data_IF_177959595905
#
_entry.id   IF_177959595905
#
_cell.length_a   1.000
_cell.length_b   1.000
_cell.length_c   1.000
_cell.angle_alpha   90.00
_cell.angle_beta   90.00
_cell.angle_gamma   90.00
#
_symmetry.space_group_name_H-M   'P 1'
#
loop_
_entity.id
_entity.type
_entity.pdbx_description
1 polymer ?
#
# COMPACT_ATOMS: atom_id res chain seq x y z
N UNK A 1 25.61 8.25 0.28
CA UNK A 1 25.30 6.71 0.60
C UNK A 1 25.30 6.65 2.15
N UNK A 2 25.53 7.36 3.09
CA UNK A 2 25.86 7.47 4.35
C UNK A 2 24.55 7.37 4.98
N UNK A 3 23.92 8.27 4.53
CA UNK A 3 22.47 8.47 4.73
C UNK A 3 21.80 7.49 4.47
N UNK A 4 21.25 7.09 3.02
CA UNK A 4 20.80 5.64 2.50
C UNK A 4 20.99 4.65 3.52
N UNK A 5 21.79 4.38 4.17
CA UNK A 5 22.57 2.60 4.87
C UNK A 5 22.06 3.19 6.39
N UNK A 6 22.02 4.41 6.58
CA UNK A 6 21.66 4.60 8.02
C UNK A 6 20.02 4.07 7.99
N UNK A 7 19.56 4.96 7.29
CA UNK A 7 17.56 4.53 7.21
C UNK A 7 17.55 3.10 6.65
N UNK A 8 18.39 2.64 5.71
CA UNK A 8 18.11 0.93 5.59
C UNK A 8 18.06 0.23 7.03
N UNK A 9 19.08 0.67 7.89
CA UNK A 9 19.44 0.30 9.33
C UNK A 9 18.54 0.64 10.40
N UNK A 10 18.00 1.85 10.03
CA UNK A 10 16.68 2.13 11.13
C UNK A 10 15.07 1.31 10.50
N UNK A 11 15.27 0.75 9.12
CA UNK A 11 13.99 -0.26 8.82
C UNK A 11 14.21 -1.30 9.54
N UNK A 12 15.46 -1.90 9.36
CA UNK A 12 15.56 -3.09 10.41
C UNK A 12 15.60 -2.67 12.14
N UNK A 13 16.13 -2.26 12.49
CA UNK A 13 16.04 -1.96 13.94
C UNK A 13 14.69 -1.27 14.16
N UNK A 14 13.72 -1.05 13.46
CA UNK A 14 12.18 -0.54 13.62
C UNK A 14 11.58 -1.94 13.66
N UNK A 15 12.18 -2.88 12.61
CA UNK A 15 11.19 -4.36 12.45
C UNK A 15 11.48 -5.10 14.39
N UNK A 16 12.79 -5.26 14.57
CA UNK A 16 13.56 -5.43 15.39
C UNK A 16 13.00 -5.05 16.78
N UNK A 17 12.85 -4.08 17.23
CA UNK A 17 12.76 -3.07 18.49
C UNK A 17 10.81 -2.63 18.42
N UNK A 18 10.49 -2.23 17.39
CA UNK A 18 9.40 -1.61 17.49
C UNK A 18 8.05 -2.21 17.09
N UNK A 19 8.65 -2.75 16.02
CA UNK A 19 7.46 -4.38 15.60
C UNK A 19 7.46 -5.26 16.92
N UNK A 20 8.77 -5.69 17.67
CA UNK A 20 8.65 -6.50 18.94
C UNK A 20 7.87 -5.44 19.89
N UNK A 21 7.81 -4.13 20.04
CA UNK A 21 7.09 -3.54 20.85
C UNK A 21 5.30 -3.69 20.89
N UNK A 22 5.22 -3.36 19.49
CA UNK A 22 4.06 -3.80 19.13
C UNK A 22 3.22 -4.75 19.45
N UNK A 23 4.21 -6.02 18.95
CA UNK A 23 3.86 -7.56 19.10
C UNK A 23 3.58 -7.41 20.50
N UNK A 24 4.33 -6.91 21.14
CA UNK A 24 4.54 -7.27 22.80
C UNK A 24 2.96 -6.68 23.29
N UNK A 25 2.84 -5.82 22.53
CA UNK A 25 1.60 -5.21 23.50
C UNK A 25 0.21 -5.91 23.09
N UNK A 26 0.39 -6.60 21.58
CA UNK A 26 -1.10 -7.16 21.44
C UNK A 26 -1.32 -8.54 22.16
N UNK A 27 -0.23 -8.87 22.49
CA UNK A 27 -0.29 -10.24 23.50
C UNK A 27 -0.77 -11.35 22.73
N UNK A 28 0.01 -11.97 21.56
CA UNK A 28 -0.23 -12.93 20.45
C UNK A 28 -0.54 -14.19 21.60
N UNK A 29 -1.46 -15.01 21.40
CA UNK A 29 -2.22 -15.83 22.07
C UNK A 29 -1.89 -17.34 21.00
N UNK A 30 -1.62 -18.57 21.56
CA UNK A 30 -1.63 -20.05 21.08
C UNK A 30 -2.93 -20.23 20.97
N UNK A 31 -3.84 -19.51 21.39
CA UNK A 31 -5.28 -20.40 20.61
C UNK A 31 -5.58 -20.75 19.09
N UNK A 32 -6.09 -21.65 18.62
CA UNK A 32 -6.07 -21.93 17.44
C UNK A 32 -6.58 -20.95 16.65
N UNK A 33 -5.89 -20.71 15.26
CA UNK A 33 -5.77 -19.49 14.30
C UNK A 33 -7.43 -19.75 13.40
N UNK A 34 -8.32 -18.71 12.64
CA UNK A 34 -9.14 -19.36 12.52
C UNK A 34 -8.88 -20.28 11.06
N UNK A 35 -7.38 -20.17 10.27
CA UNK A 35 -6.97 -21.10 9.57
C UNK A 35 -7.12 -22.52 9.64
N UNK A 36 -6.58 -22.12 10.96
CA UNK A 36 -6.12 -23.71 11.99
C UNK A 36 -8.06 -24.40 12.46
N UNK A 37 -8.82 -23.66 12.93
CA UNK A 37 -10.12 -24.09 13.58
C UNK A 37 -11.24 -24.05 12.25
N UNK A 38 -11.16 -23.40 11.28
CA UNK A 38 -12.54 -23.37 10.69
C UNK A 38 -11.98 -24.16 9.38
N UNK A 39 -10.82 -24.10 8.54
CA UNK A 39 -9.99 -24.83 7.21
C UNK A 39 -11.03 -25.71 6.30
N UNK A 40 -11.55 -24.63 5.73
CA UNK A 40 -12.67 -25.48 4.73
C UNK A 40 -11.97 -25.58 3.99
N UNK A 41 -10.65 -25.93 3.43
CA UNK A 41 -10.29 -26.00 1.90
C UNK A 41 -10.40 -24.78 0.92
N UNK A 42 -10.89 -23.96 1.37
CA UNK A 42 -10.91 -22.39 0.05
C UNK A 42 -10.20 -21.48 0.48
N UNK A 43 -11.02 -20.84 1.54
CA UNK A 43 -10.85 -19.36 2.23
C UNK A 43 -9.76 -19.45 3.65
N UNK A 44 -9.93 -20.45 4.66
CA UNK A 44 -9.37 -20.49 5.38
C UNK A 44 -8.62 -22.09 5.46
N UNK A 45 -7.36 -21.82 4.51
CA UNK A 45 -5.88 -23.41 4.64
C UNK A 45 -5.07 -22.34 5.58
N UNK A 46 -4.45 -23.15 6.43
CA UNK A 46 -2.69 -23.33 7.24
C UNK A 46 -1.88 -23.47 6.07
N UNK A 47 -1.81 -22.24 5.99
CA UNK A 47 -0.18 -22.30 4.83
C UNK A 47 1.08 -22.27 5.27
N UNK A 48 2.10 -22.43 5.05
CA UNK A 48 3.54 -22.25 5.16
C UNK A 48 3.89 -21.09 5.74
N UNK A 49 4.25 -20.38 6.68
CA UNK A 49 4.78 -18.94 7.16
C UNK A 49 5.38 -17.95 6.10
N UNK A 50 6.44 -19.05 5.78
CA UNK A 50 7.23 -18.13 4.29
C UNK A 50 5.91 -18.12 3.45
N UNK A 51 5.09 -18.61 3.10
CA UNK A 51 4.46 -18.83 2.03
C UNK A 51 3.53 -17.38 2.29
N UNK A 52 2.94 -17.59 3.49
CA UNK A 52 1.91 -16.55 3.83
C UNK A 52 2.67 -14.98 3.93
N UNK A 53 4.21 -14.95 4.35
CA UNK A 53 4.90 -13.98 4.00
C UNK A 53 4.96 -13.49 2.48
N UNK A 54 5.37 -14.41 1.59
CA UNK A 54 5.61 -13.84 -0.19
C UNK A 54 4.32 -13.91 -0.09
N UNK A 55 3.34 -14.00 0.06
CA UNK A 55 1.86 -13.68 -0.80
C UNK A 55 1.38 -12.40 0.07
N UNK A 56 1.76 -12.10 1.22
CA UNK A 56 1.46 -11.03 1.94
C UNK A 56 2.04 -10.09 1.32
N UNK A 57 3.66 -9.98 0.73
CA UNK A 57 4.22 -9.01 0.55
C UNK A 57 4.02 -8.63 -0.75
N UNK A 58 3.69 -9.49 -1.68
CA UNK A 58 3.44 -9.38 -3.39
C UNK A 58 1.94 -8.70 -3.17
N UNK A 59 0.69 -8.96 -2.53
CA UNK A 59 -0.48 -8.57 -2.23
C UNK A 59 -0.23 -6.86 -1.99
N UNK A 60 0.94 -6.24 -1.16
CA UNK A 60 1.01 -4.92 -0.69
C UNK A 60 2.47 -4.31 -1.87
N UNK A 61 3.52 -4.84 -1.78
CA UNK A 61 4.02 -4.54 -2.73
C UNK A 61 3.90 -4.04 -4.01
N UNK A 62 2.82 -4.11 -4.99
CA UNK A 62 2.92 -4.02 -6.26
C UNK A 62 3.67 -2.75 -6.81
N UNK A 63 2.73 -1.33 -7.78
CA UNK A 63 3.71 -0.52 -8.14
C UNK A 63 3.70 0.79 -7.03
N UNK A 64 2.67 0.35 -6.01
CA UNK A 64 3.31 1.33 -4.77
C UNK A 64 4.56 1.93 -4.12
N UNK A 65 4.99 1.12 -3.77
CA UNK A 65 6.48 1.02 -3.46
C UNK A 65 7.38 2.04 -4.23
N UNK A 66 6.96 1.63 -5.30
CA UNK A 66 8.08 2.02 -6.57
C UNK A 66 8.19 3.15 -7.43
N UNK A 67 6.90 3.05 -7.94
CA UNK A 67 6.36 4.76 -8.15
C UNK A 67 5.65 6.05 -7.38
N UNK A 68 5.74 5.74 -5.76
CA UNK A 68 4.96 6.62 -4.72
C UNK A 68 6.73 6.57 -4.67
N UNK A 69 7.56 5.90 -3.99
CA UNK A 69 9.07 6.68 -4.06
C UNK A 69 9.76 7.38 -4.83
N UNK A 70 9.73 7.07 -6.54
CA UNK A 70 10.02 7.55 -7.91
C UNK A 70 9.46 8.97 -7.63
N UNK A 71 8.13 8.75 -7.25
CA UNK A 71 7.55 10.66 -7.15
C UNK A 71 7.59 11.17 -6.24
N UNK A 72 7.86 10.77 -4.46
CA UNK A 72 8.38 11.55 -3.46
C UNK A 72 9.64 11.71 -3.87
N UNK A 73 10.91 10.93 -4.50
CA UNK A 73 12.02 11.27 -4.69
C UNK A 73 12.41 13.03 -5.26
N UNK A 74 11.27 13.31 -6.07
CA UNK A 74 11.05 14.50 -6.83
C UNK A 74 11.53 15.80 -5.66
N UNK A 75 11.20 15.07 -4.15
CA UNK A 75 11.42 16.14 -3.28
C UNK A 75 12.93 15.97 -2.51
N UNK A 76 13.70 15.30 -3.18
CA UNK A 76 15.09 14.80 -2.92
C UNK A 76 15.15 13.93 -1.61
N UNK A 77 16.56 13.62 -1.22
CA UNK A 77 16.40 12.63 -0.31
C UNK A 77 15.88 12.70 1.26
N UNK A 78 15.31 13.68 1.41
CA UNK A 78 13.97 14.00 2.21
C UNK A 78 13.39 12.81 2.45
N UNK A 79 12.72 12.31 1.51
CA UNK A 79 11.43 11.41 1.48
C UNK A 79 11.81 10.22 2.33
N UNK A 80 13.45 10.00 2.29
CA UNK A 80 13.59 8.79 2.95
C UNK A 80 13.46 8.68 4.35
N UNK A 81 12.99 10.08 5.27
CA UNK A 81 12.23 10.47 6.31
C UNK A 81 10.98 9.64 6.56
N UNK A 82 10.44 10.06 5.34
CA UNK A 82 9.02 9.40 5.40
C UNK A 82 8.77 8.17 5.31
N UNK A 83 9.95 7.19 4.47
CA UNK A 83 9.89 6.18 4.10
C UNK A 83 10.31 5.73 5.25
N UNK A 84 11.12 5.70 5.82
CA UNK A 84 11.39 4.80 7.51
C UNK A 84 10.74 5.28 8.27
N UNK A 85 10.21 6.40 8.75
CA UNK A 85 9.72 6.67 10.22
C UNK A 85 7.92 6.27 10.09
N UNK A 86 7.22 6.77 8.16
CA UNK A 86 6.34 6.41 7.90
C UNK A 86 5.77 4.70 8.07
N UNK A 87 6.97 3.77 7.43
CA UNK A 87 6.68 2.39 7.61
C UNK A 87 7.25 1.67 8.47
N UNK A 88 7.67 2.64 9.70
CA UNK A 88 8.01 1.74 10.89
C UNK A 88 7.03 2.00 11.88
N UNK A 89 6.48 3.71 12.30
CA UNK A 89 5.16 4.48 13.34
C UNK A 89 3.86 3.77 12.74
N UNK A 90 4.02 4.26 11.34
CA UNK A 90 2.37 4.22 10.69
C UNK A 90 2.22 2.99 10.03
N UNK A 91 2.81 2.88 8.89
CA UNK A 91 2.76 1.04 8.01
C UNK A 91 2.78 0.15 8.56
N UNK A 92 3.94 -0.08 9.34
CA UNK A 92 4.29 -1.54 10.11
C UNK A 92 2.97 -1.56 11.54
N UNK A 93 2.68 -0.59 11.56
CA UNK A 93 1.51 -0.97 12.97
C UNK A 93 0.11 -0.95 12.50
N UNK A 94 -0.35 -0.07 11.46
CA UNK A 94 -1.54 0.01 9.99
C UNK A 94 -1.68 -1.91 10.19
N UNK A 95 -0.05 -2.32 9.17
CA UNK A 95 -0.75 -3.84 8.78
C UNK A 95 -0.76 -4.73 9.38
N UNK A 96 0.03 -4.38 10.96
CA UNK A 96 -0.18 -5.62 11.95
C UNK A 96 -1.52 -5.92 12.58
N UNK A 97 -1.75 -4.38 12.85
CA UNK A 97 -3.41 -4.59 13.62
C UNK A 97 -4.30 -4.88 12.29
N UNK A 98 -4.11 -4.64 11.32
CA UNK A 98 -5.20 -4.96 10.49
C UNK A 98 -5.27 -6.40 10.33
N UNK A 99 -4.17 -7.06 10.11
CA UNK A 99 -3.77 -8.52 9.86
C UNK A 99 -4.58 -9.26 11.74
N UNK A 100 -4.13 -8.94 12.81
CA UNK A 100 -4.46 -9.47 13.95
C UNK A 100 -5.52 -9.00 14.22
N UNK A 101 -6.16 -7.62 14.26
CA UNK A 101 -7.80 -7.50 14.40
C UNK A 101 -8.51 -8.51 13.75
N UNK A 102 -8.54 -8.54 12.24
CA UNK A 102 -9.34 -9.90 11.19
C UNK A 102 -9.24 -11.16 11.76
N UNK A 103 -7.72 -11.64 12.22
CA UNK A 103 -7.84 -12.72 12.87
C UNK A 103 -8.51 -13.36 13.95
N UNK A 104 -8.37 -12.39 14.86
CA UNK A 104 -9.00 -12.24 15.65
C UNK A 104 -10.64 -12.14 16.09
N UNK A 105 -10.87 -11.15 15.21
CA UNK A 105 -12.33 -11.33 14.18
C UNK A 105 -12.72 -12.10 13.55
N UNK A 106 -12.45 -13.62 13.96
CA UNK A 106 -12.49 -14.74 12.45
C UNK A 106 -12.47 -14.44 10.87
N UNK A 107 -10.99 -13.82 10.66
CA UNK A 107 -11.39 -13.51 9.07
C UNK A 107 -12.41 -12.30 8.59
N UNK A 108 -12.30 -11.28 9.04
CA UNK A 108 -12.92 -10.55 8.64
C UNK A 108 -12.89 -9.68 7.64
N UNK A 109 -13.29 -9.23 6.76
CA UNK A 109 -12.81 -7.93 6.25
C UNK A 109 -12.62 -6.76 7.05
N UNK A 110 -11.85 -5.97 6.34
CA UNK A 110 -11.79 -4.63 7.27
C UNK A 110 -12.97 -3.62 7.27
N UNK A 111 -13.69 -3.46 6.31
CA UNK A 111 -15.12 -2.87 6.72
C UNK A 111 -15.93 -3.52 7.41
N UNK A 112 -16.25 -4.98 8.04
CA UNK A 112 -16.66 -5.11 8.83
C UNK A 112 -15.89 -4.77 10.44
N UNK A 113 -14.75 -4.94 10.44
CA UNK A 113 -13.92 -4.46 11.54
C UNK A 113 -14.11 -2.99 11.63
N UNK A 114 -14.15 -2.26 10.71
CA UNK A 114 -14.47 -0.57 11.05
C UNK A 114 -15.90 -0.65 11.13
N UNK A 115 -17.07 -1.85 10.84
CA UNK A 115 -18.65 -1.42 11.34
C UNK A 115 -18.52 -1.71 12.69
N UNK A 116 -17.72 -3.13 13.29
CA UNK A 116 -17.98 -3.24 14.32
C UNK A 116 -17.14 -2.28 15.59
N UNK A 117 -16.09 -1.43 15.53
CA UNK A 117 -15.47 -0.53 16.27
C UNK A 117 -16.05 0.98 16.34
N UNK A 118 -16.40 1.32 14.66
CA UNK A 118 -16.33 2.63 14.68
C UNK A 118 -18.29 2.87 14.51
N UNK A 119 -18.97 1.97 14.26
CA UNK A 119 -20.31 1.89 14.02
C UNK A 119 -20.70 2.00 12.49
N UNK A 120 -22.10 1.65 12.74
CA UNK A 120 -22.58 1.45 11.34
C UNK A 120 -22.36 2.57 10.21
N UNK A 121 -22.31 3.83 10.57
CA UNK A 121 -22.25 4.90 9.33
C UNK A 121 -20.69 4.78 9.09
N UNK A 122 -19.74 4.17 9.88
CA UNK A 122 -18.31 4.25 9.38
C UNK A 122 -18.19 2.83 8.27
N UNK A 123 -19.01 1.91 8.48
CA UNK A 123 -19.12 0.32 8.13
C UNK A 123 -19.39 1.01 6.63
N UNK A 124 -20.21 2.10 6.03
CA UNK A 124 -20.50 2.14 5.18
C UNK A 124 -19.78 3.26 4.23
N UNK A 125 -19.33 4.20 5.10
CA UNK A 125 -18.33 5.03 4.14
C UNK A 125 -16.96 4.18 4.40
N UNK A 126 -16.62 3.17 4.91
CA UNK A 126 -15.51 1.94 4.73
C UNK A 126 -15.66 1.19 3.36
N UNK A 127 -16.65 0.56 2.98
CA UNK A 127 -17.46 -0.03 2.12
C UNK A 127 -17.25 1.23 1.06
N UNK A 128 -17.22 2.04 1.25
CA UNK A 128 -17.61 3.09 -0.24
C UNK A 128 -15.94 3.52 -0.69
N UNK A 129 -14.65 3.97 0.37
CA UNK A 129 -13.86 4.19 0.09
C UNK A 129 -13.17 3.20 -0.42
N UNK A 130 -13.45 1.36 0.20
CA UNK A 130 -12.31 0.38 -0.04
C UNK A 130 -12.84 0.07 -1.72
N UNK A 131 -14.24 0.06 -2.32
CA UNK A 131 -14.37 -0.22 -3.52
C UNK A 131 -14.21 1.11 -4.73
N UNK A 132 -14.07 2.50 -4.21
CA UNK A 132 -13.59 3.26 -4.77
C UNK A 132 -11.95 3.04 -5.09
N UNK A 133 -11.00 2.95 -4.00
CA UNK A 133 -10.18 2.30 -3.95
C UNK A 133 -9.80 1.16 -4.54
N UNK A 134 -9.97 0.31 -4.31
CA UNK A 134 -9.98 -1.28 -4.99
C UNK A 134 -10.16 -1.04 -6.64
N UNK A 135 -10.95 -0.03 -6.96
CA UNK A 135 -11.36 0.44 -8.56
C UNK A 135 -9.96 1.06 -8.88
N UNK A 136 -9.65 1.64 -8.45
CA UNK A 136 -8.20 2.84 -8.41
C UNK A 136 -7.42 1.75 -8.71
N UNK A 137 -6.95 1.05 -7.82
CA UNK A 137 -5.75 0.27 -7.75
C UNK A 137 -5.79 -0.92 -8.66
N UNK A 138 -6.99 -1.52 -8.85
CA UNK A 138 -7.10 -2.41 -10.41
C UNK A 138 -6.83 -1.23 -11.53
N UNK A 139 -6.90 0.08 -12.08
CA UNK A 139 -7.01 0.70 -13.13
C UNK A 139 -5.41 1.07 -13.03
N UNK A 140 -4.90 1.48 -11.67
CA UNK A 140 -3.25 1.77 -11.78
C UNK A 140 -2.62 0.65 -12.06
N UNK A 141 -2.79 -0.42 -11.85
CA UNK A 141 -2.04 -1.69 -11.81
C UNK A 141 -2.36 -2.42 -13.20
N UNK A 142 -3.43 -2.04 -13.96
CA UNK A 142 -3.37 -2.52 -15.09
C UNK A 142 -2.83 -1.60 -16.70
N UNK A 143 -2.74 0.09 -15.88
CA UNK A 143 -2.27 0.90 -16.57
C UNK A 143 -0.62 0.82 -16.67
N UNK A 144 -0.02 0.45 -15.61
CA UNK A 144 1.05 0.61 -15.18
C UNK A 144 2.07 -0.57 -16.27
N UNK A 145 1.63 -1.70 -16.11
CA UNK A 145 1.80 -2.67 -16.40
C UNK A 145 1.86 -2.22 -18.09
N UNK A 146 0.71 -2.38 -18.22
CA UNK A 146 0.60 -1.82 -19.88
C UNK A 146 1.80 -1.21 -20.87
N UNK A 147 2.31 -0.16 -20.16
CA UNK A 147 2.71 1.00 -20.74
C UNK A 147 4.36 0.56 -20.45
N UNK A 148 4.28 -0.25 -19.85
CA UNK A 148 5.62 -0.77 -19.32
C UNK A 148 6.47 -1.94 -20.50
N UNK A 149 4.87 -2.66 -20.57
CA UNK A 149 4.89 -3.54 -21.37
C UNK A 149 5.07 -3.12 -23.46
N UNK A 150 4.31 -1.99 -23.63
CA UNK A 150 4.32 -1.27 -24.97
C UNK A 150 6.22 -1.18 -24.67
N UNK A 151 6.41 0.02 -24.16
CA UNK A 151 8.01 0.19 -24.16
C UNK A 151 9.14 -0.79 -23.97
N UNK A 152 8.67 -2.07 -23.89
CA UNK A 152 9.65 -3.57 -23.95
C UNK A 152 9.09 -3.95 -25.53
N UNK A 153 7.92 -4.17 -25.96
CA UNK A 153 7.71 -4.41 -26.86
C UNK A 153 7.27 -3.64 -28.44
N UNK A 154 7.64 -2.28 -28.12
CA UNK A 154 6.76 -1.35 -29.26
C UNK A 154 5.23 -1.00 -29.73
N UNK A 155 4.67 -2.34 -29.03
CA UNK A 155 2.78 -2.47 -29.40
C UNK A 155 2.30 -1.10 -28.42
N UNK A 156 1.32 -0.83 -29.27
CA UNK A 156 0.46 0.23 -28.56
C UNK A 156 -0.05 -0.25 -27.54
N UNK A 157 0.12 0.85 -26.24
CA UNK A 157 -0.11 0.72 -25.16
C UNK A 157 -1.40 0.25 -25.25
N UNK A 158 -2.96 1.00 -25.53
CA UNK A 158 -3.79 0.18 -25.85
C UNK A 158 -4.31 -1.26 -26.18
N UNK A 159 -3.56 -1.42 -26.66
CA UNK A 159 -3.08 -2.90 -27.16
C UNK A 159 -3.35 -4.16 -26.04
N UNK A 160 -2.00 -3.55 -25.07
CA UNK A 160 -1.38 -4.23 -23.97
C UNK A 160 -2.61 -4.10 -22.42
N UNK A 161 -3.36 -2.68 -22.52
CA UNK A 161 -4.14 -2.65 -21.65
C UNK A 161 -5.53 -3.58 -21.75
N UNK A 162 -6.11 -3.69 -23.47
CA UNK A 162 -7.03 -4.56 -23.91
C UNK A 162 -6.83 -6.41 -23.20
N UNK A 163 -5.40 -6.75 -23.74
CA UNK A 163 -4.99 -7.57 -22.72
C UNK A 163 -5.21 -8.13 -21.21
N UNK A 164 -4.69 -7.27 -20.69
CA UNK A 164 -4.43 -6.99 -19.59
C UNK A 164 -5.77 -7.23 -18.90
N UNK A 165 -6.58 -6.43 -19.39
CA UNK A 165 -8.43 -5.84 -18.87
C UNK A 165 -9.39 -7.75 -19.24
N UNK A 166 -8.50 -8.07 -20.66
CA UNK A 166 -9.65 -9.41 -21.13
C UNK A 166 -8.87 -10.72 -19.86
N UNK A 167 -7.42 -10.31 -19.15
CA UNK A 167 -7.33 -11.38 -18.42
C UNK A 167 -7.66 -11.06 -17.20
N UNK A 168 -8.20 -9.84 -16.65
CA UNK A 168 -9.14 -9.83 -15.28
C UNK A 168 -10.49 -10.24 -15.61
N UNK A 169 -10.82 -9.90 -16.90
CA UNK A 169 -12.51 -10.50 -16.82
C UNK A 169 -12.28 -12.34 -16.85
N UNK A 170 -10.82 -12.91 -17.63
CA UNK A 170 -11.16 -14.33 -17.25
C UNK A 170 -10.81 -14.55 -16.49
N UNK A 171 -10.16 -13.74 -15.78
CA UNK A 171 -9.49 -14.14 -13.81
C UNK A 171 -11.15 -14.43 -13.04
N UNK A 172 -11.77 -13.41 -13.32
CA UNK A 172 -13.24 -13.28 -13.09
C UNK A 172 -13.74 -14.76 -13.11
N UNK A 173 -13.97 -14.94 -13.66
CA UNK A 173 -14.23 -16.60 -14.19
C UNK A 173 -13.79 -18.20 -13.53
N UNK A 174 -12.23 -17.65 -13.32
CA UNK A 174 -11.74 -18.60 -13.03
C UNK A 174 -11.58 -19.13 -11.19
N UNK A 175 -11.28 -20.21 -10.57
CA UNK A 175 -10.94 -20.61 -9.01
C UNK A 175 -9.47 -19.32 -8.92
N UNK A 176 -9.35 -18.61 -7.54
CA UNK A 176 -8.22 -18.59 -7.40
C UNK A 176 -7.10 -18.89 -7.22
N UNK A 177 -7.24 -20.36 -6.65
CA UNK A 177 -6.28 -21.06 -6.69
C UNK A 177 -4.92 -21.51 -7.47
N UNK A 178 -5.66 -22.08 -8.92
CA UNK A 178 -4.82 -22.38 -10.00
C UNK A 178 -4.20 -21.41 -10.56
N UNK A 179 -3.82 -20.14 -10.63
CA UNK A 179 -3.09 -19.28 -11.22
C UNK A 179 -2.15 -18.79 -9.77
N UNK A 180 -2.66 -17.67 -9.24
CA UNK A 180 -2.33 -17.42 -8.17
C UNK A 180 -1.28 -18.24 -7.49
N UNK A 181 -1.69 -19.40 -6.48
CA UNK A 181 -0.55 -19.43 -5.69
C UNK A 181 0.64 -20.27 -6.16
N UNK A 182 0.75 -20.39 -7.51
CA UNK A 182 1.74 -21.47 -8.52
C UNK A 182 3.02 -20.36 -8.68
N UNK A 183 2.60 -19.17 -9.13
CA UNK A 183 3.71 -18.20 -9.64
C UNK A 183 3.57 -17.09 -9.32
N UNK A 184 3.25 -16.79 -7.76
CA UNK A 184 3.69 -15.83 -7.07
C UNK A 184 4.46 -15.81 -6.43
N UNK A 185 5.21 -16.78 -5.68
CA UNK A 185 6.62 -17.07 -5.32
C UNK A 185 7.59 -17.03 -6.54
N UNK A 186 7.24 -17.35 -7.68
CA UNK A 186 8.50 -16.30 -8.66
C UNK A 186 8.07 -15.45 -9.06
N UNK A 187 7.23 -14.29 -8.99
CA UNK A 187 7.07 -12.73 -9.10
C UNK A 187 7.42 -12.32 -8.24
N UNK A 188 7.65 -13.06 -7.00
CA UNK A 188 7.91 -12.21 -6.04
C UNK A 188 9.77 -12.29 -5.19
N UNK A 189 9.93 -13.58 -5.76
CA UNK A 189 11.51 -13.77 -6.15
C UNK A 189 11.81 -12.65 -7.04
N UNK A 190 11.71 -12.71 -8.26
CA UNK A 190 12.06 -11.32 -9.34
C UNK A 190 11.57 -9.82 -8.69
N UNK A 191 10.79 -9.76 -7.70
CA UNK A 191 10.80 -8.27 -7.22
C UNK A 191 12.13 -8.04 -6.62
N UNK A 192 12.33 -9.13 -4.90
CA UNK A 192 13.17 -9.07 -4.56
C UNK A 192 14.54 -8.90 -5.30
N UNK A 193 14.82 -9.70 -6.39
CA UNK A 193 16.20 -10.15 -7.17
C UNK A 193 16.46 -8.57 -7.68
N UNK A 194 15.06 -7.85 -8.43
CA UNK A 194 15.62 -6.24 -8.67
C UNK A 194 15.62 -5.69 -7.51
N UNK A 195 15.31 -5.52 -6.45
CA UNK A 195 15.52 -4.65 -5.74
C UNK A 195 16.89 -4.60 -4.91
N UNK A 196 17.26 -6.05 -4.61
CA UNK A 196 18.57 -6.14 -4.19
C UNK A 196 19.59 -5.66 -5.46
N UNK A 197 19.33 -6.29 -6.54
CA UNK A 197 19.92 -5.94 -7.69
C UNK A 197 20.29 -4.14 -7.78
N UNK A 198 19.29 -3.39 -8.12
CA UNK A 198 19.46 -2.04 -8.01
C UNK A 198 20.10 -1.72 -6.52
N UNK A 199 20.02 -1.86 -5.29
CA UNK A 199 20.21 -1.76 -4.02
C UNK A 199 22.32 -1.78 -4.49
N UNK A 200 22.88 -2.94 -4.87
CA UNK A 200 24.03 -3.25 -5.20
C UNK A 200 24.44 -2.33 -6.07
N UNK A 201 23.99 -2.25 -7.12
CA UNK A 201 24.15 -1.34 -8.16
C UNK A 201 24.09 0.35 -7.81
N UNK A 202 23.02 0.38 -6.69
CA UNK A 202 23.23 2.21 -6.17
C UNK A 202 24.80 2.07 -4.95
N UNK A 203 24.75 1.14 -4.42
CA UNK A 203 26.38 0.62 -3.67
C UNK A 203 27.38 0.84 -4.22
N UNK A 204 27.47 0.02 -5.34
CA UNK A 204 29.07 -0.05 -6.23
C UNK A 204 29.28 1.11 -6.78
N UNK A 205 28.09 2.08 -7.14
CA UNK A 205 28.39 3.45 -7.76
C UNK A 205 28.23 2.91 -9.39
N UNK A 206 27.62 2.20 -9.38
CA UNK A 206 27.44 1.46 -10.90
C UNK A 206 27.02 3.01 -12.23
N UNK A 207 27.76 2.91 -13.19
CA UNK A 207 27.31 4.02 -14.01
C UNK A 207 28.12 5.57 -13.58
N UNK A 208 29.01 5.06 -12.29
CA UNK A 208 29.35 6.70 -12.03
C UNK A 208 28.21 7.84 -10.82
N UNK A 209 27.42 7.57 -10.47
CA UNK A 209 26.98 7.88 -9.95
C UNK A 209 26.66 8.27 -8.68
N UNK A 210 26.43 9.34 -8.11
CA UNK A 210 27.14 9.66 -6.58
C UNK A 210 25.58 9.83 -5.89
N UNK A 211 25.44 8.91 -4.83
CA UNK A 211 24.21 9.14 -4.10
C UNK A 211 24.23 10.34 -3.12
N UNK A 212 23.36 10.95 -3.19
CA UNK A 212 22.78 12.31 -2.75
C UNK A 212 23.07 12.51 -0.82
N UNK A 213 23.84 12.91 -0.18
CA UNK A 213 23.23 12.84 1.43
C UNK A 213 21.59 13.30 1.65
N UNK A 214 21.28 13.51 2.83
CA UNK A 214 20.18 13.66 3.27
C UNK A 214 20.13 15.10 3.39
N UNK A 215 19.02 15.79 3.26
CA UNK A 215 19.26 17.43 3.48
C UNK A 215 17.39 17.37 3.64
N UNK A 216 16.87 18.65 4.34
CA UNK A 216 15.66 19.25 4.72
C UNK A 216 15.22 19.94 3.64
N UNK A 217 16.19 20.42 2.55
CA UNK A 217 15.49 21.71 1.77
C UNK A 217 14.65 20.68 0.78
N UNK A 218 14.00 21.60 0.48
CA UNK A 218 12.98 21.49 -0.72
C UNK A 218 13.68 21.52 -2.20
N UNK A 219 13.76 19.92 -2.80
CA UNK A 219 14.63 20.00 -4.01
C UNK A 219 13.47 19.97 -5.02
N UNK A 220 12.27 19.81 -5.08
CA UNK A 220 11.16 19.75 -5.97
C UNK A 220 11.04 20.97 -6.80
N UNK A 221 11.56 20.21 -8.34
CA UNK A 221 11.60 20.93 -9.96
C UNK A 221 10.37 22.26 -9.65
N UNK A 222 9.23 21.88 -9.29
CA UNK A 222 8.28 22.96 -9.52
C UNK A 222 7.93 23.55 -7.94
N UNK A 223 8.99 23.67 -6.53
CA UNK A 223 8.93 24.40 -6.08
C UNK A 223 7.16 23.77 -4.96
N UNK A 224 6.88 22.79 -5.38
CA UNK A 224 5.50 21.80 -4.24
C UNK A 224 6.33 21.77 -3.43
N UNK A 225 5.58 22.00 -2.30
CA UNK A 225 5.50 22.14 -1.12
C UNK A 225 5.92 20.68 -0.21
N UNK A 226 6.76 20.43 0.71
CA UNK A 226 6.92 19.10 0.80
C UNK A 226 5.81 18.59 1.74
N UNK A 227 5.29 19.53 2.74
CA UNK A 227 3.70 18.94 3.13
C UNK A 227 2.55 19.37 2.65
N UNK A 228 1.62 18.51 2.59
CA UNK A 228 1.66 17.46 2.54
C UNK A 228 1.82 16.48 1.83
N UNK A 229 2.14 17.40 0.25
CA UNK A 229 2.26 16.59 -1.13
C UNK A 229 3.30 14.89 -1.00
N UNK A 230 4.30 15.61 -0.44
CA UNK A 230 5.30 14.54 -0.57
C UNK A 230 4.99 13.19 -0.13
N UNK A 231 3.64 13.22 1.39
CA UNK A 231 3.62 12.35 1.87
C UNK A 231 2.56 11.37 1.60
N UNK A 232 1.48 12.12 1.07
CA UNK A 232 0.83 11.71 -0.11
C UNK A 232 1.17 11.18 -1.04
N UNK A 233 2.09 11.33 -1.93
CA UNK A 233 3.14 10.89 -3.14
C UNK A 233 3.09 9.77 -2.68
N UNK A 234 4.21 9.58 -1.68
CA UNK A 234 4.64 8.15 -1.09
C UNK A 234 3.61 6.90 -1.20
N UNK A 235 2.52 7.18 -1.06
CA UNK A 235 1.52 6.28 -0.69
C UNK A 235 1.94 5.07 0.20
N UNK A 236 2.30 4.26 -0.73
CA UNK A 236 2.19 2.71 -0.19
C UNK A 236 3.65 2.41 0.52
N UNK A 237 4.96 2.78 0.48
CA UNK A 237 5.70 2.90 0.13
C UNK A 237 6.16 3.13 2.06
N UNK A 238 4.90 3.92 2.57
CA UNK A 238 5.29 4.55 3.86
C UNK A 238 3.88 3.65 4.85
N UNK A 239 3.02 4.02 4.36
CA UNK A 239 1.70 3.86 4.98
C UNK A 239 0.51 3.65 4.03
N UNK A 240 -0.07 2.57 3.50
CA UNK A 240 -1.24 1.78 3.03
C UNK A 240 -2.15 1.41 3.40
N UNK A 241 -3.45 2.08 2.93
CA UNK A 241 -4.94 1.24 3.44
C UNK A 241 -5.22 0.16 2.65
N UNK A 242 -4.70 -0.08 1.30
CA UNK A 242 -4.60 -1.13 0.65
C UNK A 242 -4.74 -2.10 1.35
N UNK A 243 -3.34 -2.25 1.76
CA UNK A 243 -2.87 -3.29 2.88
C UNK A 243 -3.83 -4.02 3.59
N UNK A 244 -4.95 -3.71 4.16
CA UNK A 244 -6.14 -3.97 5.25
C UNK A 244 -6.71 -4.78 4.65
N UNK A 245 -7.27 -4.26 3.29
CA UNK A 245 -7.87 -5.02 2.40
C UNK A 245 -7.10 -6.52 2.11
N UNK A 246 -5.77 -6.63 1.75
CA UNK A 246 -5.76 -7.51 1.69
C UNK A 246 -5.23 -8.18 3.27
N UNK A 247 -4.36 -8.17 4.19
CA UNK A 247 -4.39 -8.75 5.06
C UNK A 247 -5.35 -9.27 5.88
N UNK A 248 -6.97 -9.58 5.95
CA UNK A 248 -7.83 -10.14 6.02
C UNK A 248 -7.51 -11.74 5.73
N UNK A 249 -7.09 -11.31 4.00
CA UNK A 249 -6.81 -13.28 3.45
C UNK A 249 -5.84 -13.60 3.74
N UNK A 250 -4.80 -12.64 4.48
CA UNK A 250 -3.49 -13.39 5.12
C UNK A 250 -3.42 -14.61 6.31
N UNK A 251 -4.96 -13.51 7.29
CA UNK A 251 -5.14 -13.93 8.50
C UNK A 251 -6.23 -15.33 8.19
N UNK A 252 -6.44 -15.70 7.28
CA UNK A 252 -7.40 -16.63 6.81
C UNK A 252 -6.06 -18.13 6.89
N UNK A 253 -4.98 -17.62 6.62
CA UNK A 253 -3.91 -18.90 5.91
C UNK A 253 -2.67 -18.86 7.12
N UNK A 254 -3.15 -17.84 8.29
CA UNK A 254 -2.06 -17.88 9.29
C UNK A 254 -2.71 -19.41 10.14
N UNK A 255 -1.11 -19.64 10.72
CA UNK A 255 -1.11 -21.27 11.58
C UNK A 255 -1.21 -20.46 13.21
N UNK A 256 -0.47 -19.56 13.40
CA UNK A 256 -0.56 -18.91 14.85
C UNK A 256 -0.57 -17.46 14.84
N UNK A 257 -1.04 -16.42 15.67
CA UNK A 257 -0.80 -15.11 15.80
C UNK A 257 0.49 -14.85 16.57
N UNK A 258 1.58 -15.84 16.62
CA UNK A 258 2.74 -15.56 17.06
C UNK A 258 3.66 -15.04 16.05
N UNK A 259 2.84 -15.80 14.50
CA UNK A 259 3.39 -15.62 13.19
C UNK A 259 3.16 -14.13 13.03
N UNK A 260 2.10 -13.17 12.79
CA UNK A 260 1.57 -11.95 12.72
C UNK A 260 2.73 -10.88 12.60
N UNK A 261 3.59 -10.93 13.26
CA UNK A 261 4.54 -9.71 13.28
C UNK A 261 5.84 -10.01 12.09
N UNK A 262 5.97 -11.21 11.75
CA UNK A 262 7.09 -11.37 10.62
C UNK A 262 6.02 -11.18 9.31
N UNK A 263 4.88 -12.07 9.14
CA UNK A 263 4.33 -11.78 7.86
C UNK A 263 3.21 -10.35 7.71
N UNK A 264 2.42 -9.62 8.64
CA UNK A 264 2.15 -8.23 8.76
C UNK A 264 3.51 -7.08 8.52
N UNK A 265 3.65 -7.11 9.69
CA UNK A 265 4.44 -5.85 10.00
C UNK A 265 5.92 -5.68 9.40
N UNK A 266 6.43 -6.93 9.08
CA UNK A 266 7.82 -8.21 8.54
C UNK A 266 7.53 -7.13 6.89
N UNK A 267 6.42 -7.45 6.39
CA UNK A 267 6.03 -7.57 4.98
C UNK A 267 6.32 -5.86 4.72
N UNK A 268 5.35 -4.96 5.95
CA UNK A 268 5.67 -3.56 5.25
C UNK A 268 6.80 -3.68 5.51
N UNK A 269 7.93 -3.90 6.54
CA UNK A 269 9.01 -2.85 6.42
C UNK A 269 9.79 -3.39 5.43
N UNK A 270 9.62 -4.34 4.52
CA UNK A 270 10.59 -5.46 3.59
C UNK A 270 9.75 -4.36 2.41
N UNK A 271 8.70 -3.95 2.00
CA UNK A 271 8.31 -2.67 1.70
C UNK A 271 9.28 -1.58 1.69
N UNK A 272 9.21 -1.41 2.82
CA UNK A 272 10.04 0.41 2.96
C UNK A 272 11.07 0.36 2.32
N UNK A 273 11.96 -1.07 2.67
CA UNK A 273 12.85 -1.25 1.89
C UNK A 273 12.99 -1.16 0.60
N UNK A 274 11.92 -1.94 -0.30
CA UNK A 274 12.08 -1.49 -1.95
C UNK A 274 11.67 0.02 -1.90
N UNK A 275 11.08 0.43 -1.18
CA UNK A 275 10.65 1.97 -1.35
C UNK A 275 12.14 2.83 -1.21
N UNK A 276 12.83 2.76 0.08
CA UNK A 276 13.67 2.85 -0.09
C UNK A 276 15.27 2.98 -1.25
N UNK A 277 15.05 2.02 -1.86
CA UNK A 277 16.01 1.09 -2.81
C UNK A 277 15.43 2.18 -4.09
N UNK A 278 14.25 2.23 -3.85
CA UNK A 278 13.69 3.26 -5.74
C UNK A 278 14.00 4.54 -4.94
N UNK A 279 13.38 5.01 -4.26
CA UNK A 279 13.76 6.52 -3.86
C UNK A 279 15.26 6.75 -4.30
N UNK A 280 15.97 6.14 -3.80
CA UNK A 280 17.61 6.16 -3.99
C UNK A 280 17.86 6.11 -5.18
N UNK A 281 17.43 5.61 -5.97
CA UNK A 281 17.51 5.04 -7.35
C UNK A 281 17.34 6.44 -8.37
N UNK A 282 15.55 6.93 -7.74
CA UNK A 282 15.07 8.13 -8.33
C UNK A 282 16.09 9.21 -8.34
N UNK A 283 16.81 9.73 -7.05
CA UNK A 283 17.59 10.75 -6.28
C UNK A 283 18.83 10.45 -6.98
N UNK A 284 19.22 9.27 -7.44
CA UNK A 284 21.06 8.94 -7.83
C UNK A 284 21.29 8.59 -9.36
N UNK A 285 20.04 8.04 -10.04
CA UNK A 285 20.53 7.85 -11.73
C UNK A 285 20.34 9.07 -12.59
N UNK A 286 19.65 10.44 -11.90
CA UNK A 286 19.44 11.15 -13.02
C UNK A 286 19.97 12.46 -12.41
N UNK A 287 20.90 12.42 -11.76
CA UNK A 287 22.18 13.34 -11.24
C UNK A 287 21.27 14.62 -10.63
N UNK A 288 20.47 14.82 -10.43
CA UNK A 288 19.15 15.73 -10.11
C UNK A 288 17.50 15.30 -10.25
N UNK A 289 17.04 15.78 -9.42
CA UNK A 289 15.62 15.71 -9.26
C UNK A 289 14.86 16.53 -10.51
N UNK A 290 15.30 17.31 -11.31
CA UNK A 290 15.07 17.55 -12.83
C UNK A 290 15.24 16.79 -13.29
N UNK A 291 16.21 15.91 -13.55
CA UNK A 291 16.60 15.01 -14.35
C UNK A 291 15.20 13.91 -14.39
N UNK A 292 15.10 13.62 -13.23
CA UNK A 292 14.20 12.85 -12.81
C UNK A 292 12.68 12.96 -13.32
N UNK A 293 12.62 14.19 -12.78
CA UNK A 293 11.18 14.85 -13.47
C UNK A 293 11.05 15.09 -14.80
N UNK A 294 11.73 15.13 -15.79
CA UNK A 294 11.81 15.03 -17.12
C UNK A 294 11.50 13.88 -17.87
N UNK A 295 12.12 12.77 -17.19
CA UNK A 295 11.98 10.99 -17.45
C UNK A 295 10.85 10.67 -17.13
N UNK A 296 9.87 11.56 -16.16
CA UNK A 296 8.55 11.02 -15.76
C UNK A 296 7.43 12.00 -16.49
N UNK A 297 7.59 13.17 -17.23
CA UNK A 297 7.13 13.99 -17.92
C UNK A 297 5.78 13.48 -19.02
N UNK A 298 5.94 12.15 -19.70
CA UNK A 298 5.03 11.93 -20.56
C UNK A 298 4.16 10.42 -19.99
N UNK A 299 4.81 9.91 -19.49
CA UNK A 299 4.66 8.54 -19.50
C UNK A 299 4.20 8.16 -17.81
N UNK A 300 4.58 9.14 -17.16
CA UNK A 300 4.99 9.12 -15.50
C UNK A 300 6.03 8.46 -15.10
N UNK A 301 5.75 7.45 -13.97
CA UNK A 301 6.93 6.76 -13.44
C UNK A 301 7.16 5.67 -14.48
N UNK A 302 6.87 5.30 -15.36
CA UNK A 302 6.91 3.83 -16.46
C UNK A 302 8.23 4.19 -16.98
N UNK A 303 8.65 5.28 -17.50
CA UNK A 303 9.81 5.27 -18.13
C UNK A 303 11.07 5.70 -16.87
N UNK A 304 11.33 6.05 -16.07
CA UNK A 304 12.20 6.07 -14.96
C UNK A 304 12.26 4.83 -14.68
N UNK A 305 11.14 3.81 -14.37
CA UNK A 305 11.15 3.07 -14.08
C UNK A 305 12.04 1.88 -14.77
N UNK A 306 12.07 1.87 -15.90
CA UNK A 306 12.03 1.27 -17.44
C UNK A 306 14.23 1.63 -17.30
N UNK A 307 14.24 2.85 -17.10
CA UNK A 307 15.99 3.29 -17.43
C UNK A 307 16.47 3.01 -16.24
N UNK A 308 16.10 3.10 -14.82
CA UNK A 308 16.69 2.35 -13.85
C UNK A 308 17.33 1.43 -13.82
N UNK A 309 16.09 0.61 -14.51
CA UNK A 309 16.63 -1.23 -14.65
C UNK A 309 17.63 -1.13 -15.48
N UNK A 310 17.82 -0.81 -16.65
CA UNK A 310 18.70 -1.10 -17.56
C UNK A 310 19.38 -0.69 -17.61
N UNK A 311 19.90 0.74 -16.80
CA UNK A 311 21.06 1.40 -16.68
C UNK A 311 22.13 0.62 -15.23
N UNK A 312 21.46 0.40 -14.13
CA UNK A 312 22.10 -0.65 -13.29
C UNK A 312 22.28 -1.98 -13.56
N UNK A 313 21.29 -2.77 -14.02
CA UNK A 313 21.64 -4.05 -14.30
C UNK A 313 21.83 -4.61 -15.37
N UNK A 314 21.66 -3.86 -16.49
CA UNK A 314 22.10 -4.84 -18.11
C UNK A 314 20.69 -4.86 -18.50
N UNK A 315 21.16 -6.22 -19.41
CA UNK A 315 19.92 -6.45 -20.53
C UNK A 315 19.33 -7.37 -19.48
N UNK A 316 20.18 -8.79 -18.97
CA UNK A 316 19.65 -9.61 -17.88
C UNK A 316 18.71 -9.09 -16.91
N UNK A 317 19.49 -8.37 -15.74
CA UNK A 317 19.04 -7.58 -15.29
C UNK A 317 17.42 -7.13 -15.29
N UNK A 318 17.31 -6.43 -16.48
CA UNK A 318 15.98 -5.87 -16.58
C UNK A 318 15.19 -6.47 -16.56
N UNK A 319 15.07 -7.57 -17.56
CA UNK A 319 14.26 -8.68 -17.78
C UNK A 319 13.80 -9.26 -16.34
N UNK A 320 14.68 -9.36 -15.66
CA UNK A 320 13.66 -9.89 -14.21
C UNK A 320 13.42 -8.89 -13.78
N UNK A 321 13.47 -7.56 -13.61
CA UNK A 321 13.04 -6.04 -13.04
C UNK A 321 11.72 -6.06 -13.37
N UNK A 322 11.77 -6.58 -14.71
CA UNK A 322 10.37 -6.19 -15.84
C UNK A 322 9.43 -7.12 -15.35
N UNK A 323 9.78 -8.50 -15.30
CA UNK A 323 9.08 -9.70 -14.66
C UNK A 323 8.58 -9.22 -12.99
N UNK A 324 8.78 -8.90 -12.32
CA UNK A 324 8.61 -8.53 -10.72
C UNK A 324 8.04 -7.19 -11.30
N UNK A 325 8.39 -6.06 -11.94
CA UNK A 325 7.06 -4.72 -11.82
C UNK A 325 5.97 -4.88 -12.83
N UNK A 326 5.96 -5.74 -13.38
CA UNK A 326 4.79 -5.89 -14.36
C UNK A 326 4.26 -7.11 -13.95
N UNK A 327 4.64 -8.18 -13.94
CA UNK A 327 3.70 -9.35 -13.36
C UNK A 327 2.97 -9.05 -12.01
N UNK A 328 3.29 -8.58 -11.00
CA UNK A 328 3.48 -8.59 -9.74
C UNK A 328 2.12 -7.67 -9.75
N UNK A 329 1.80 -6.68 -10.12
CA UNK A 329 0.86 -5.52 -10.74
C UNK A 329 -0.55 -5.78 -10.89
N UNK A 330 -0.26 -6.83 -11.89
CA UNK A 330 -1.22 -7.53 -12.48
C UNK A 330 -2.06 -8.45 -11.79
N UNK A 331 -1.33 -9.41 -11.63
CA UNK A 331 -2.11 -10.08 -10.22
C UNK A 331 -2.57 -9.42 -9.32
N UNK A 332 -1.98 -8.19 -8.55
CA UNK A 332 -2.56 -7.56 -7.28
C UNK A 332 -4.03 -6.71 -8.18
N UNK A 333 -3.96 -6.30 -9.63
CA UNK A 333 -4.51 -5.65 -9.78
C UNK A 333 -5.79 -6.48 -10.14
N UNK A 334 -5.78 -7.36 -10.60
CA UNK A 334 -6.99 -9.17 -10.62
C UNK A 334 -7.66 -9.05 -8.99
N UNK A 335 -6.82 -9.37 -8.17
CA UNK A 335 -7.37 -9.70 -6.50
C UNK A 335 -8.23 -7.90 -6.24
N UNK A 336 -7.61 -6.96 -6.57
CA UNK A 336 -8.23 -5.53 -6.13
C UNK A 336 -9.81 -5.45 -7.07
N UNK A 337 -9.65 -5.59 -8.26
CA UNK A 337 -11.14 -5.73 -9.13
C UNK A 337 -12.17 -7.06 -8.09
N UNK A 338 -11.33 -7.74 -8.05
CA UNK A 338 -12.30 -9.11 -7.46
C UNK A 338 -12.48 -8.81 -6.03
N UNK A 339 -12.16 -8.14 -4.68
CA UNK A 339 -12.14 -7.61 -3.40
C UNK A 339 -13.04 -6.60 -3.81
N UNK A 340 -13.13 -5.69 -4.79
CA UNK A 340 -14.11 -4.71 -5.15
C UNK A 340 -15.33 -5.47 -5.76
N UNK A 341 -15.36 -6.03 -6.22
CA UNK A 341 -16.84 -7.15 -6.38
C UNK A 341 -17.74 -7.43 -5.21
N UNK A 342 -16.54 -8.24 -4.16
CA UNK A 342 -16.72 -8.77 -3.13
C UNK A 342 -17.60 -8.16 -2.01
N UNK A 343 -16.74 -6.98 -1.78
CA UNK A 343 -17.31 -5.65 -1.11
C UNK A 343 -18.97 -5.28 -1.61
N UNK A 344 -19.15 -4.85 -2.58
CA UNK A 344 -20.29 -4.55 -3.64
C UNK A 344 -21.39 -5.97 -3.26
N UNK A 345 -20.54 -7.24 -3.18
CA UNK A 345 -21.53 -7.98 -3.31
C UNK A 345 -22.19 -8.16 -2.15
N UNK A 346 -21.40 -8.69 -0.78
CA UNK A 346 -21.56 -8.25 0.81
C UNK A 346 -22.47 -7.24 1.03
N UNK A 347 -22.48 -5.97 0.35
CA UNK A 347 -23.14 -4.59 0.52
C UNK A 347 -24.45 -4.62 0.23
N UNK A 348 -25.11 -5.54 -0.81
CA UNK A 348 -26.03 -5.76 -1.50
C UNK A 348 -26.99 -6.91 -1.37
N UNK A 349 -26.19 -7.60 -0.45
CA UNK A 349 -26.34 -9.06 -0.11
C UNK A 349 -26.36 -10.05 -1.45
N UNK A 350 -25.79 -10.02 -2.48
CA UNK A 350 -26.00 -10.59 -3.57
C UNK A 350 -24.93 -11.97 -3.10
N UNK A 351 -25.13 -13.44 -3.11
CA UNK A 351 -24.16 -14.26 -3.44
C UNK A 351 -23.35 -14.77 -4.57
N UNK A 352 -22.16 -14.80 -4.37
CA UNK A 352 -21.32 -15.02 -5.61
C UNK A 352 -20.76 -16.21 -6.01
N UNK A 353 -21.73 -17.60 -5.66
CA UNK A 353 -21.37 -18.80 -6.08
C UNK A 353 -22.03 -18.77 -7.23
N UNK A 354 -22.46 -18.28 -7.90
CA UNK A 354 -23.06 -18.04 -9.63
C UNK A 354 -22.25 -17.01 -10.58
N UNK A 355 -21.90 -17.96 -11.54
CA UNK A 355 -20.83 -17.75 -12.19
C UNK A 355 -21.68 -16.05 -13.22
N UNK A 356 -22.75 -16.41 -13.62
CA UNK A 356 -23.52 -15.07 -13.88
C UNK A 356 -23.74 -13.84 -12.54
N UNK A 357 -24.01 -13.86 -11.78
CA UNK A 357 -24.48 -13.23 -10.47
C UNK A 357 -22.70 -12.63 -10.01
N UNK A 358 -21.71 -13.35 -10.58
CA UNK A 358 -20.07 -12.68 -10.69
C UNK A 358 -20.30 -11.55 -11.34
N UNK A 359 -20.29 -12.10 -12.59
CA UNK A 359 -20.01 -11.04 -14.01
C UNK A 359 -21.13 -9.92 -13.77
N UNK A 360 -22.59 -9.58 -13.44
CA UNK A 360 -23.08 -8.27 -12.76
C UNK A 360 -22.39 -7.36 -12.31
N UNK A 361 -21.61 -7.43 -11.60
CA UNK A 361 -20.57 -6.99 -10.43
C UNK A 361 -19.35 -6.72 -10.95
N UNK A 362 -18.94 -7.26 -11.65
CA UNK A 362 -17.35 -7.90 -12.25
C UNK A 362 -17.27 -6.65 -13.44
N UNK A 363 -18.38 -6.82 -14.64
CA UNK A 363 -18.20 -6.30 -15.70
C UNK A 363 -18.82 -4.62 -15.61
N UNK A 364 -19.46 -3.90 -14.84
CA UNK A 364 -19.17 -2.69 -14.58
C UNK A 364 -18.29 -1.99 -13.64
N UNK A 365 -17.25 -2.69 -12.59
CA UNK A 365 -16.36 -2.52 -12.13
C UNK A 365 -15.14 -2.47 -13.32
N UNK A 366 -14.71 -3.62 -14.34
CA UNK A 366 -14.07 -3.33 -14.90
C UNK A 366 -14.09 -2.65 -16.44
N UNK A 367 -15.35 -2.34 -16.56
CA UNK A 367 -15.33 -1.38 -17.55
C UNK A 367 -15.25 0.08 -16.83
N UNK A 368 -15.64 0.54 -15.81
CA UNK A 368 -15.02 1.81 -14.92
C UNK A 368 -13.90 1.90 -14.80
N UNK A 369 -12.85 0.31 -14.79
CA UNK A 369 -11.73 0.68 -14.39
C UNK A 369 -11.06 0.79 -16.29
N UNK A 370 -11.41 0.15 -17.18
CA UNK A 370 -10.82 0.62 -18.53
C UNK A 370 -11.18 1.57 -18.81
N UNK A 371 -12.49 2.61 -18.34
CA UNK A 371 -12.95 3.86 -18.45
C UNK A 371 -11.62 4.88 -18.08
N UNK A 372 -11.75 4.20 -16.88
CA UNK A 372 -10.57 5.71 -16.14
C UNK A 372 -8.93 5.31 -16.39
N UNK A 373 -8.57 3.97 -17.42
CA UNK A 373 -7.35 4.41 -17.80
C UNK A 373 -6.87 4.62 -19.20
N UNK A 374 -8.50 5.55 -19.41
CA UNK A 374 -8.27 6.48 -20.39
C UNK A 374 -7.92 7.75 -19.81
N UNK A 375 -8.09 8.17 -18.46
CA UNK A 375 -7.56 9.50 -17.87
C UNK A 375 -5.90 9.29 -17.64
N UNK A 376 -5.82 10.54 -18.14
CA UNK A 376 -3.54 10.87 -17.27
C UNK A 376 -3.37 9.76 -16.42
N UNK A 377 -2.36 8.98 -16.63
CA UNK A 377 -2.06 8.58 -15.29
C UNK A 377 -1.34 9.03 -13.35
N UNK A 378 -0.85 9.94 -14.14
CA UNK A 378 -0.76 11.04 -12.89
C UNK A 378 -1.71 11.53 -12.13
N UNK A 379 -2.90 11.59 -13.01
CA UNK A 379 -4.08 11.88 -11.77
C UNK A 379 -4.79 10.69 -11.17
N UNK A 380 -5.06 9.97 -12.20
CA UNK A 380 -5.33 8.35 -11.58
C UNK A 380 -4.57 8.24 -10.43
N UNK A 381 -3.00 8.38 -10.51
CA UNK A 381 -2.22 7.93 -9.30
C UNK A 381 -2.01 8.87 -8.36
N UNK A 382 -2.56 10.47 -8.01
CA UNK A 382 -3.13 11.38 -7.02
C UNK A 382 -4.50 11.06 -6.61
N UNK A 383 -5.72 10.47 -7.13
CA UNK A 383 -6.54 9.57 -6.55
C UNK A 383 -6.53 8.99 -5.81
N UNK A 384 -5.87 7.43 -6.00
CA UNK A 384 -5.38 6.59 -5.64
C UNK A 384 -4.69 6.79 -4.53
N UNK A 385 -3.54 7.49 -4.34
CA UNK A 385 -2.66 7.78 -3.57
C UNK A 385 -3.80 8.74 -2.24
N UNK A 386 -4.40 9.46 -2.37
CA UNK A 386 -5.31 9.91 -1.60
C UNK A 386 -6.21 9.05 -0.85
N UNK A 387 -6.59 8.26 -1.61
CA UNK A 387 -8.03 7.71 -1.19
C UNK A 387 -7.22 6.47 -0.33
N UNK A 388 -5.82 6.31 -0.97
CA UNK A 388 -5.07 5.06 -0.20
C UNK A 388 -5.08 5.11 1.33
N UNK A 389 -4.58 6.55 1.69
CA UNK A 389 -4.06 6.58 2.83
C UNK A 389 -5.18 7.17 3.98
N UNK A 390 -5.73 8.05 2.94
CA UNK A 390 -7.40 8.31 3.84
C UNK A 390 -8.44 6.93 4.77
N UNK A 391 -8.20 5.89 3.85
CA UNK A 391 -8.06 4.75 4.23
C UNK A 391 -7.62 3.78 5.50
N UNK A 392 -6.23 3.95 4.75
CA UNK A 392 -5.25 3.88 6.15
C UNK A 392 -5.27 4.73 7.78
N UNK A 393 -5.94 6.22 7.24
CA UNK A 393 -5.71 6.93 8.77
C UNK A 393 -7.36 6.03 9.54
N UNK A 394 -8.15 5.36 8.39
CA UNK A 394 -9.87 5.12 9.30
C UNK A 394 -9.31 3.93 9.82
N UNK A 395 -8.23 3.08 9.47
CA UNK A 395 -8.04 1.35 10.32
C UNK A 395 -7.22 2.18 11.47
N UNK A 396 -6.33 2.77 10.96
CA UNK A 396 -5.70 3.30 12.20
C UNK A 396 -6.92 3.82 13.37
N UNK A 397 -7.24 4.64 13.15
CA UNK A 397 -8.52 4.80 13.92
C UNK A 397 -9.25 3.83 14.65
N UNK A 398 -9.71 2.90 13.76
CA UNK A 398 -10.22 1.33 14.19
C UNK A 398 -9.38 0.85 15.27
N UNK A 399 -7.84 0.38 15.18
CA UNK A 399 -7.33 0.27 15.64
C UNK A 399 -7.07 0.67 17.46
N UNK A 400 -6.81 2.32 17.01
CA UNK A 400 -7.16 2.74 18.32
C UNK A 400 -8.11 2.66 19.04
N UNK A 401 -9.71 2.47 18.82
CA UNK A 401 -10.77 1.78 19.57
C UNK A 401 -10.71 1.18 20.00
N UNK A 402 -10.08 -0.62 19.31
CA UNK A 402 -10.05 -1.65 19.49
C UNK A 402 -8.90 -2.04 20.77
N UNK A 403 -7.58 -1.14 20.65
CA UNK A 403 -6.79 -1.40 21.51
C UNK A 403 -7.08 -0.94 23.08
N UNK A 404 -8.03 0.30 22.90
CA UNK A 404 -8.66 1.13 23.78
C UNK A 404 -9.60 -0.18 24.61
N UNK A 405 -10.65 -0.45 23.80
CA UNK A 405 -11.41 -1.85 24.30
C UNK A 405 -10.83 -3.14 25.11
N UNK A 406 -9.98 -3.66 24.28
CA UNK A 406 -9.19 -4.80 24.67
C UNK A 406 -8.21 -4.81 25.80
N UNK A 407 -7.66 -3.87 25.89
CA UNK A 407 -6.42 -3.61 26.92
C UNK A 407 -6.87 -2.74 27.76
N UNK A 408 -7.94 -2.53 28.48
CA UNK A 408 -8.51 -1.71 29.54
C UNK A 408 -7.24 -1.05 30.60
N UNK A 409 -7.57 0.27 30.90
CA UNK A 409 -6.30 0.92 31.62
C UNK A 409 -4.54 0.92 30.97
N UNK A 410 -4.48 0.40 29.62
CA UNK A 410 -3.19 0.88 29.12
C UNK A 410 -3.16 1.60 28.33
N UNK A 411 -2.13 2.77 27.99
CA UNK A 411 -2.22 3.48 27.57
C UNK A 411 -1.90 3.33 25.22
N UNK A 412 -1.82 1.71 25.34
CA UNK A 412 -1.39 0.74 24.07
C UNK A 412 -2.10 1.71 23.11
N UNK A 413 -3.47 2.33 22.89
CA UNK A 413 -4.03 2.73 22.03
C UNK A 413 -3.33 4.13 21.47
N UNK A 414 -2.27 4.32 21.98
CA UNK A 414 -1.29 5.84 21.57
C UNK A 414 -0.45 5.09 20.65
N UNK A 415 -0.31 3.93 20.46
CA UNK A 415 0.78 3.56 19.48
C UNK A 415 -0.25 3.40 17.99
N UNK A 416 -1.43 3.66 18.02
CA UNK A 416 -2.02 3.76 16.74
C UNK A 416 -2.69 5.20 16.89
N UNK A 417 -3.64 5.69 17.88
CA UNK A 417 -3.76 7.10 17.82
C UNK A 417 -3.26 8.01 17.20
N UNK A 418 -1.58 8.02 17.46
CA UNK A 418 -0.96 8.59 17.22
C UNK A 418 -0.34 8.70 15.62
N UNK A 419 0.07 7.88 14.73
CA UNK A 419 -0.17 7.49 13.64
C UNK A 419 -1.76 8.05 12.81
N UNK A 420 -2.87 7.67 13.50
CA UNK A 420 -3.82 7.76 12.82
C UNK A 420 -4.41 9.54 13.05
N UNK A 421 -4.05 10.13 14.22
CA UNK A 421 -3.95 11.85 14.11
C UNK A 421 -3.02 12.04 13.04
N UNK A 422 -1.95 11.69 13.61
CA UNK A 422 -0.78 12.56 12.08
C UNK A 422 -1.57 12.29 10.96
N UNK A 423 -1.72 11.05 10.33
CA UNK A 423 -2.61 10.71 9.05
C UNK A 423 -3.94 11.71 8.66
N UNK A 424 -4.45 11.94 9.91
CA UNK A 424 -5.74 12.90 9.82
C UNK A 424 -5.77 14.75 9.11
N UNK A 425 -4.23 14.93 9.84
CA UNK A 425 -3.64 16.07 9.40
C UNK A 425 -3.33 15.92 7.62
N UNK A 426 -2.69 15.08 7.25
CA UNK A 426 -1.87 15.22 6.20
C UNK A 426 -3.03 14.51 5.00
N UNK A 427 -4.15 13.80 5.10
CA UNK A 427 -4.79 13.53 4.19
C UNK A 427 -6.23 14.71 4.14
N UNK A 428 -6.56 15.22 5.32
CA UNK A 428 -7.01 16.02 5.50
C UNK A 428 -6.76 17.81 4.61
N UNK A 429 -5.43 17.69 5.14
CA UNK A 429 -4.60 18.67 4.32
C UNK A 429 -4.37 18.99 3.08
N UNK A 430 -3.87 17.80 2.56
CA UNK A 430 -4.07 16.96 1.03
C UNK A 430 -5.39 17.45 -0.25
N UNK A 431 -6.24 16.84 0.35
CA UNK A 431 -7.71 17.02 -0.11
C UNK A 431 -8.30 18.68 -0.17
N UNK A 432 -7.82 19.50 0.92
CA UNK A 432 -8.06 20.65 0.76
C UNK A 432 -7.21 21.77 -0.20
N UNK A 433 -5.98 21.33 -0.37
CA UNK A 433 -5.35 21.82 -1.34
C UNK A 433 -4.95 21.62 -2.37
N UNK A 434 -4.88 20.32 -2.48
CA UNK A 434 -4.16 19.17 -3.82
C UNK A 434 -5.59 19.88 -5.29
N UNK A 435 -4.41 19.70 -6.77
CA UNK A 435 -5.24 20.53 -7.99
C UNK A 435 -6.65 19.09 -7.99
N UNK A 436 -7.00 18.15 -7.55
CA UNK A 436 -8.09 17.29 -7.81
C UNK A 436 -9.14 17.41 -6.51
N UNK A 437 -8.61 18.08 -5.50
CA UNK A 437 -9.50 18.60 -3.87
C UNK A 437 -10.05 20.09 -4.51
N UNK A 438 -9.99 20.91 -3.35
CA UNK A 438 -10.57 21.86 -2.76
C UNK A 438 -9.73 23.04 -3.43
N UNK A 439 -8.41 22.93 -3.50
CA UNK A 439 -7.30 24.15 -4.20
C UNK A 439 -7.31 25.20 -3.49
N UNK A 440 -7.51 25.24 -1.87
CA UNK A 440 -7.89 26.40 -1.16
C UNK A 440 -6.26 26.39 -0.48
N UNK A 441 -6.12 28.23 -0.05
CA UNK A 441 -5.03 28.59 -0.20
C UNK A 441 -3.83 27.64 1.03
N UNK A 442 -2.41 27.54 1.30
CA UNK A 442 -1.83 27.17 2.57
C UNK A 442 -2.29 27.63 3.29
N UNK A 443 -2.83 29.02 4.10
CA UNK A 443 -3.28 29.74 4.66
C UNK A 443 -4.22 29.32 5.55
N UNK A 444 -5.58 28.68 4.66
CA UNK A 444 -6.34 27.69 4.97
C UNK A 444 -6.72 26.30 4.86
N UNK A 445 -5.45 25.70 4.27
CA UNK A 445 -5.82 23.86 4.46
C UNK A 445 -4.62 24.14 5.16
N UNK A 446 -4.35 24.51 5.96
CA UNK A 446 -2.85 23.81 7.11
C UNK A 446 -3.56 23.95 8.02
N UNK A 447 -4.21 24.84 8.85
CA UNK A 447 -5.16 25.21 10.10
C UNK A 447 -6.45 24.41 9.95
N UNK A 448 -7.10 24.46 8.92
CA UNK A 448 -8.04 23.55 8.63
C UNK A 448 -7.69 21.70 8.81
N UNK A 449 -6.76 21.22 8.03
CA UNK A 449 -6.28 19.76 8.82
C UNK A 449 -5.92 19.61 9.99
N UNK A 450 -5.35 20.60 10.83
CA UNK A 450 -4.89 20.23 12.07
C UNK A 450 -6.20 20.53 13.10
N UNK A 451 -7.19 21.35 12.21
CA UNK A 451 -8.80 21.48 13.09
C UNK A 451 -9.44 20.26 13.27
N UNK A 452 -9.50 19.78 11.88
CA UNK A 452 -9.88 18.13 12.10
C UNK A 452 -9.04 16.78 12.56
N UNK A 453 -8.01 17.20 12.50
CA UNK A 453 -7.39 16.21 13.31
C UNK A 453 -7.31 16.18 14.84
N UNK A 454 -7.89 17.31 15.01
CA UNK A 454 -8.33 17.99 16.76
C UNK A 454 -9.34 17.25 17.02
N UNK A 455 -10.83 17.97 15.78
CA UNK A 455 -11.69 16.77 15.95
C UNK A 455 -11.93 15.44 15.97
N UNK A 456 -11.52 14.69 15.32
CA UNK A 456 -11.04 13.53 15.29
C UNK A 456 -10.38 12.66 16.90
N UNK A 457 -9.21 13.21 17.12
CA UNK A 457 -9.07 12.89 18.00
C UNK A 457 -9.73 13.35 19.48
N UNK A 458 -10.31 14.38 19.38
CA UNK A 458 -11.55 14.80 20.40
C UNK A 458 -12.66 13.55 20.76
N UNK A 459 -13.09 13.28 19.59
CA UNK A 459 -14.20 12.38 19.01
C UNK A 459 -13.93 10.89 19.63
N UNK A 460 -12.59 9.98 19.24
CA UNK A 460 -11.91 9.42 19.79
C UNK A 460 -11.77 9.39 21.61
N UNK A 461 -11.13 10.21 22.19
CA UNK A 461 -10.95 10.83 23.44
C UNK A 461 -12.35 10.54 24.47
N UNK A 462 -13.51 11.60 23.43
CA UNK A 462 -15.20 11.46 24.16
C UNK A 462 -15.51 9.76 24.28
N UNK A 463 -15.34 9.07 23.21
CA UNK A 463 -16.20 7.66 23.24
C UNK A 463 -14.92 6.58 23.51
N UNK A 464 -13.70 6.98 24.63
CA UNK A 464 -13.36 5.95 24.42
C UNK A 464 -12.63 6.31 26.38
N UNK A 465 -11.98 7.23 26.32
CA UNK A 465 -11.49 8.13 27.55
C UNK A 465 -12.32 8.18 28.65
N UNK A 466 -13.15 9.60 27.75
CA UNK A 466 -13.93 10.43 28.70
C UNK A 466 -15.18 9.94 29.02
N UNK A 467 -16.03 8.85 28.62
CA UNK A 467 -16.70 8.19 28.60
C UNK A 467 -16.77 7.39 29.48
N UNK A 468 -16.86 7.78 31.34
CA UNK A 468 -16.75 6.88 32.15
C UNK A 468 -17.97 5.86 31.82
N UNK A 469 -17.56 4.69 31.48
CA UNK A 469 -18.58 3.38 32.16
C UNK A 469 -19.75 3.87 32.99
N UNK A 470 -20.82 3.98 32.31
CA UNK A 470 -22.05 3.72 33.27
C UNK A 470 -22.36 2.63 33.71
#
# INVERSE_FOLDING_TARGET
>A
MYSFLGCLALLVVGFLIYGKLVDTVFKPTDEPTPAVRINDGVDYIPLPTWKVFMIQLLNIAGLGPIFGALGGALWGPSVYLWIVFGTIFAGGVHDYMSGMISLRENGKSISEVVGKYLGSLMLHIMRLFSVVLLVLVGTVFMTGPANLLAMLTGMDPTMWLLIVLAYYFLATLLPIDTLIARFYPLFGACLLIMAFGIMFALLAGVGGHTMPELTLQNLHPKDLPIWPLMFITVACGAVSGFHSTQSPLMARCLKSERLARPVFYGAMVAEGVIALVWAAAGVTFYDSTGGLAAAMADVGQNKAVYEICVGFMGYVGSVLAMLGVIACPITSGDTAFRSARLTLADWIGLEQGNKVKRLYLALPLLAVGGLLSQINFTIIWRYFAWTNQTLAMIVLWTGAVYMYRKFKGSKAYLIAAIPATFMSVVTTTYILQAKEGLQLSTSISYPAGFVFAAIFLFLFLRVTVLKKES
#
